data_IF_705799082890
#
_entry.id   IF_705799082890
#
_cell.length_a   1.000
_cell.length_b   1.000
_cell.length_c   1.000
_cell.angle_alpha   90.00
_cell.angle_beta   90.00
_cell.angle_gamma   90.00
#
_symmetry.space_group_name_H-M   'P 1'
#
loop_
_entity.id
_entity.type
_entity.pdbx_description
1 polymer ?
#
# COMPACT_ATOMS: atom_id res chain seq x y z
N UNK A 1 -7.99 43.87 17.31
CA UNK A 1 -7.53 44.17 16.60
C UNK A 1 -5.87 43.56 16.73
N UNK A 2 -5.69 42.31 16.37
CA UNK A 2 -4.25 41.52 16.40
C UNK A 2 -4.18 40.95 14.49
N UNK A 3 -3.63 42.05 13.68
CA UNK A 3 -3.35 40.74 12.50
C UNK A 3 -2.24 39.84 12.43
N UNK A 4 -2.65 38.66 12.91
CA UNK A 4 -1.17 37.71 12.51
C UNK A 4 -0.84 38.45 11.60
N UNK A 5 0.74 38.32 11.10
CA UNK A 5 1.41 38.32 10.45
C UNK A 5 1.74 36.99 10.01
N UNK A 6 0.84 36.35 8.61
CA UNK A 6 1.53 35.10 8.20
C UNK A 6 2.59 35.43 7.89
N UNK A 7 3.68 35.54 8.07
CA UNK A 7 5.04 35.19 7.76
C UNK A 7 5.13 33.61 6.64
N UNK A 8 4.82 34.04 5.14
CA UNK A 8 5.60 33.04 4.22
C UNK A 8 6.48 32.99 4.42
N UNK A 9 6.71 31.86 5.34
CA UNK A 9 8.19 31.35 5.67
C UNK A 9 8.39 30.76 4.49
N UNK A 10 9.84 31.45 4.32
CA UNK A 10 10.55 30.97 2.90
C UNK A 10 10.37 29.45 2.46
N UNK A 11 9.91 28.86 1.25
CA UNK A 11 9.69 27.92 1.40
C UNK A 11 10.66 27.31 0.30
N UNK A 12 11.59 27.98 -0.16
CA UNK A 12 13.05 27.96 -0.59
C UNK A 12 13.64 26.44 -0.43
N UNK A 13 14.13 25.80 -0.84
CA UNK A 13 15.05 24.73 -0.34
C UNK A 13 16.36 25.34 -0.15
N UNK A 14 16.41 25.18 0.55
CA UNK A 14 17.81 25.51 1.25
C UNK A 14 19.16 24.57 1.13
N UNK A 15 18.38 23.19 1.97
CA UNK A 15 19.35 22.24 1.69
C UNK A 15 18.71 20.89 1.72
N UNK A 16 19.22 19.80 0.89
CA UNK A 16 18.84 18.25 1.32
C UNK A 16 19.97 17.27 1.26
N UNK A 17 19.54 16.63 2.52
CA UNK A 17 20.76 15.43 2.70
C UNK A 17 20.16 13.99 2.91
N UNK A 18 20.69 13.18 2.65
CA UNK A 18 20.10 12.03 2.08
C UNK A 18 21.03 11.05 3.37
N UNK A 19 20.36 9.80 3.98
CA UNK A 19 21.22 9.11 4.61
C UNK A 19 20.45 7.42 4.38
N UNK A 20 21.56 6.84 4.61
CA UNK A 20 21.13 4.88 4.41
C UNK A 20 20.50 4.79 5.69
N UNK A 21 19.13 4.04 5.99
CA UNK A 21 19.05 3.77 7.45
C UNK A 21 18.56 2.50 7.14
N UNK A 22 17.71 1.42 8.18
CA UNK A 22 17.66 0.33 7.92
C UNK A 22 15.89 0.29 7.82
N UNK A 23 14.83 -0.68 6.89
CA UNK A 23 13.87 -0.97 7.16
C UNK A 23 13.45 -2.09 7.57
N UNK A 24 12.33 -2.25 8.13
CA UNK A 24 11.60 -3.41 8.82
C UNK A 24 12.19 -4.71 9.09
N UNK A 25 12.94 -4.76 7.96
CA UNK A 25 13.84 -6.54 7.96
C UNK A 25 15.00 -6.18 7.81
N UNK A 26 15.44 -5.47 8.48
CA UNK A 26 17.15 -5.07 7.92
C UNK A 26 17.96 -4.51 6.93
N UNK A 27 17.42 -4.65 5.98
CA UNK A 27 17.79 -4.24 4.95
C UNK A 27 17.95 -2.49 4.56
N UNK A 28 18.70 -2.12 3.73
CA UNK A 28 18.98 -0.82 3.67
C UNK A 28 18.43 -0.13 3.19
N UNK A 29 17.73 0.87 3.58
CA UNK A 29 16.76 2.18 2.79
C UNK A 29 17.20 3.31 3.00
N UNK A 30 16.58 4.46 2.07
CA UNK A 30 16.91 5.92 1.96
C UNK A 30 16.15 6.39 2.99
N UNK A 31 16.76 7.60 3.98
CA UNK A 31 15.83 8.97 4.44
C UNK A 31 16.73 9.79 3.90
N UNK A 32 15.24 10.89 3.59
CA UNK A 32 16.16 11.93 2.80
C UNK A 32 15.20 13.38 3.58
N UNK A 33 16.16 14.60 4.29
CA UNK A 33 15.76 15.40 5.23
C UNK A 33 15.74 16.87 3.74
N UNK A 34 14.89 17.53 3.80
CA UNK A 34 14.60 18.65 2.99
C UNK A 34 14.20 19.92 4.32
N UNK A 35 15.57 20.40 3.95
CA UNK A 35 15.39 22.17 4.85
C UNK A 35 15.35 23.36 4.05
N UNK A 36 14.46 23.96 4.34
CA UNK A 36 13.87 25.08 3.79
C UNK A 36 14.40 26.49 4.22
N UNK A 37 14.38 27.47 3.74
CA UNK A 37 15.07 28.82 4.17
C UNK A 37 14.60 29.27 5.33
N UNK A 38 12.58 29.18 5.20
CA UNK A 38 12.31 29.30 6.50
C UNK A 38 12.22 28.80 7.82
N UNK A 39 13.64 27.32 7.96
CA UNK A 39 14.14 26.90 8.76
C UNK A 39 13.08 25.64 8.88
N UNK A 40 11.90 25.83 8.55
CA UNK A 40 11.16 24.03 8.04
C UNK A 40 12.00 23.05 7.23
N UNK A 41 11.51 21.96 8.39
CA UNK A 41 12.06 20.44 7.95
C UNK A 41 11.40 19.81 7.15
N UNK A 42 11.31 19.18 6.18
CA UNK A 42 10.46 17.45 6.10
C UNK A 42 11.65 16.40 6.38
N UNK A 43 11.04 15.65 6.11
CA UNK A 43 11.57 14.34 6.40
C UNK A 43 10.66 12.55 5.73
N UNK A 44 11.19 12.40 5.20
CA UNK A 44 10.37 11.23 4.49
C UNK A 44 11.57 10.07 4.55
N UNK A 45 11.24 8.79 4.34
CA UNK A 45 11.99 7.36 4.86
C UNK A 45 11.50 6.52 3.67
N UNK A 46 11.82 6.19 2.60
CA UNK A 46 11.55 4.96 1.05
C UNK A 46 11.22 3.82 1.59
N UNK A 47 10.04 2.94 1.03
CA UNK A 47 9.63 1.46 2.12
C UNK A 47 10.20 1.05 0.67
N UNK A 48 10.66 -0.45 0.86
CA UNK A 48 11.13 -1.66 -0.38
C UNK A 48 10.33 -2.35 -0.34
N UNK A 49 10.16 -3.30 -1.77
CA UNK A 49 9.35 -4.34 -2.05
C UNK A 49 10.32 -5.92 -1.65
N UNK A 50 9.24 -6.39 -1.37
CA UNK A 50 10.51 -8.36 -1.33
C UNK A 50 10.08 -8.74 -2.69
N UNK A 51 9.14 -8.64 -2.99
CA UNK A 51 8.68 -9.11 -4.46
C UNK A 51 8.48 -7.67 -5.15
N UNK A 52 9.29 -7.50 -6.29
CA UNK A 52 9.49 -6.29 -7.36
C UNK A 52 8.77 -6.46 -8.75
N UNK A 53 7.57 -5.88 -9.05
CA UNK A 53 6.76 -6.33 -10.58
C UNK A 53 7.71 -5.58 -11.66
N UNK A 54 7.82 -6.65 -13.13
CA UNK A 54 8.75 -6.08 -13.91
C UNK A 54 8.60 -4.85 -14.18
N UNK A 55 7.75 -4.21 -14.42
CA UNK A 55 7.45 -2.87 -14.58
C UNK A 55 7.06 -1.88 -13.61
N UNK A 56 8.01 -1.92 -12.71
CA UNK A 56 7.96 -0.99 -11.12
C UNK A 56 9.73 -0.41 -11.83
N UNK A 57 8.94 1.22 -10.92
CA UNK A 57 10.10 1.91 -11.10
C UNK A 57 11.70 1.25 -10.47
N UNK A 58 12.82 1.55 -11.12
CA UNK A 58 14.03 0.66 -9.97
C UNK A 58 14.62 1.25 -8.81
N UNK A 59 14.63 0.56 -8.13
CA UNK A 59 15.17 0.89 -6.40
C UNK A 59 16.50 0.69 -7.07
N UNK A 60 17.67 1.74 -6.80
CA UNK A 60 18.85 1.88 -7.05
C UNK A 60 19.52 0.95 -5.55
N UNK A 61 20.57 -0.02 -6.07
CA UNK A 61 20.94 -0.88 -4.95
C UNK A 61 21.95 -0.77 -5.50
N UNK A 62 23.27 -0.60 -4.48
CA UNK A 62 24.80 -0.89 -4.99
C UNK A 62 25.28 -1.59 -5.41
N UNK A 63 24.83 -3.09 -5.39
CA UNK A 63 25.36 -4.53 -6.06
C UNK A 63 26.85 -4.99 -5.40
N UNK A 64 27.01 -3.99 -4.50
CA UNK A 64 28.16 -4.86 -3.88
C UNK A 64 28.15 -5.81 -2.85
N UNK A 65 28.27 -7.24 -2.78
CA UNK A 65 28.40 -8.31 -2.05
C UNK A 65 29.01 -8.59 -0.52
N UNK A 66 29.94 -7.10 -0.41
CA UNK A 66 30.41 -7.08 0.96
C UNK A 66 30.19 -6.10 1.98
N UNK A 67 29.05 -5.45 1.14
CA UNK A 67 28.41 -4.79 2.22
C UNK A 67 26.40 -5.21 1.91
N UNK A 68 25.68 -5.10 2.73
CA UNK A 68 24.45 -5.95 3.07
C UNK A 68 24.13 -7.03 2.11
N UNK A 69 25.22 -7.56 1.77
CA UNK A 69 24.72 -8.73 0.74
C UNK A 69 24.82 -8.28 -0.62
N UNK A 70 24.57 -7.21 -1.21
CA UNK A 70 24.59 -6.05 -2.22
C UNK A 70 23.25 -5.31 -2.61
N UNK A 71 22.33 -5.01 -1.22
CA UNK A 71 21.22 -4.05 -1.07
C UNK A 71 21.68 -2.77 -0.13
N UNK A 72 23.19 -2.99 -0.44
CA UNK A 72 23.48 -1.24 -0.13
C UNK A 72 22.28 -0.16 -0.38
N UNK A 73 22.47 1.12 -0.52
CA UNK A 73 21.40 2.30 -1.04
C UNK A 73 22.77 3.97 -0.80
N UNK A 74 23.96 3.34 -1.01
CA UNK A 74 24.89 4.61 -1.13
C UNK A 74 25.09 5.09 -2.18
N UNK A 75 24.99 4.19 -3.20
CA UNK A 75 24.75 5.21 -4.46
C UNK A 75 23.22 6.31 -4.75
N UNK A 76 22.41 5.35 -4.24
CA UNK A 76 21.17 6.49 -4.21
C UNK A 76 21.84 7.49 -3.48
N UNK A 77 21.95 7.31 -2.28
CA UNK A 77 22.43 8.58 -0.86
C UNK A 77 23.22 9.44 -1.65
N UNK A 78 24.50 9.17 -2.30
CA UNK A 78 25.05 9.94 -3.28
C UNK A 78 24.26 10.80 -4.44
N UNK A 79 23.50 9.93 -5.12
CA UNK A 79 23.00 10.87 -6.40
C UNK A 79 22.16 12.28 -5.16
N UNK A 80 21.07 11.76 -4.35
CA UNK A 80 20.61 12.64 -3.77
C UNK A 80 21.46 13.28 -3.26
N UNK A 81 22.93 13.55 -2.36
CA UNK A 81 23.60 14.02 -1.74
C UNK A 81 24.43 15.64 -2.59
N UNK A 82 24.39 14.85 -3.71
CA UNK A 82 25.51 15.97 -5.00
C UNK A 82 24.35 16.13 -5.85
N UNK A 83 24.06 15.26 -6.73
CA UNK A 83 23.35 15.63 -8.53
C UNK A 83 21.97 16.26 -7.78
N UNK A 84 21.10 15.51 -6.96
CA UNK A 84 19.48 16.13 -6.84
C UNK A 84 19.52 17.18 -5.87
N UNK A 85 20.76 17.65 -4.84
CA UNK A 85 20.74 18.91 -4.05
C UNK A 85 21.50 20.25 -4.60
N UNK A 86 22.25 19.70 -5.46
CA UNK A 86 22.67 20.57 -6.54
C UNK A 86 21.97 21.39 -7.12
N UNK A 87 20.72 20.50 -7.74
CA UNK A 87 19.54 20.89 -8.96
C UNK A 87 18.64 21.43 -8.08
N UNK A 88 18.20 21.07 -6.86
CA UNK A 88 17.10 21.58 -6.42
C UNK A 88 17.36 23.02 -5.42
N UNK A 89 18.55 23.45 -4.92
CA UNK A 89 18.85 23.98 -3.99
C UNK A 89 18.36 25.43 -5.07
N UNK A 90 17.71 26.01 -3.82
CA UNK A 90 16.55 27.57 -4.72
C UNK A 90 15.02 27.00 -4.74
N UNK A 91 14.78 25.96 -5.37
CA UNK A 91 13.81 25.34 -5.90
C UNK A 91 12.49 25.75 -4.92
N UNK A 92 11.23 26.35 -5.13
CA UNK A 92 10.18 26.30 -4.15
C UNK A 92 9.81 24.75 -4.01
N UNK A 93 9.43 24.47 -2.39
CA UNK A 93 9.10 23.41 -2.07
C UNK A 93 7.66 23.06 -2.41
N UNK A 94 6.87 24.14 -2.47
CA UNK A 94 5.92 24.63 -2.10
C UNK A 94 5.20 24.06 -4.07
N UNK A 95 5.70 24.43 -4.57
CA UNK A 95 5.32 23.81 -6.46
C UNK A 95 6.13 22.61 -6.14
N UNK A 96 5.28 21.31 -5.67
CA UNK A 96 5.45 19.93 -5.92
C UNK A 96 5.56 19.30 -7.10
N UNK A 97 4.70 20.11 -7.84
CA UNK A 97 4.91 19.61 -9.15
C UNK A 97 6.10 19.85 -10.40
N UNK A 98 6.68 21.28 -10.01
CA UNK A 98 7.65 21.84 -10.43
C UNK A 98 9.17 20.84 -9.89
N UNK A 99 9.20 20.83 -8.46
CA UNK A 99 9.93 19.91 -7.70
C UNK A 99 9.73 18.18 -8.58
N UNK A 100 8.72 17.47 -8.64
CA UNK A 100 8.72 16.22 -9.19
C UNK A 100 9.40 16.52 -10.66
N UNK A 101 9.01 17.37 -11.33
CA UNK A 101 9.08 16.96 -12.83
C UNK A 101 10.86 17.31 -12.84
N UNK A 102 11.23 18.32 -12.54
CA UNK A 102 13.22 18.45 -12.27
C UNK A 102 13.52 17.55 -11.98
N UNK A 103 13.05 16.66 -10.88
CA UNK A 103 13.71 15.16 -10.49
C UNK A 103 13.97 14.05 -11.94
N UNK A 104 12.36 13.84 -12.20
CA UNK A 104 11.97 13.11 -13.52
C UNK A 104 12.83 13.53 -14.86
N UNK A 105 13.44 14.87 -15.01
CA UNK A 105 14.05 15.27 -15.99
C UNK A 105 15.35 15.34 -15.78
N UNK A 106 15.77 14.94 -14.25
CA UNK A 106 17.36 14.62 -13.95
C UNK A 106 17.85 13.49 -14.47
N UNK A 107 16.75 12.59 -14.03
CA UNK A 107 16.98 11.40 -14.16
C UNK A 107 17.16 10.47 -15.70
N UNK A 108 15.94 11.04 -16.43
CA UNK A 108 15.63 11.10 -17.88
C UNK A 108 15.96 9.78 -18.32
N UNK A 109 15.27 8.73 -18.02
CA UNK A 109 14.91 7.16 -17.80
C UNK A 109 13.33 7.60 -17.43
N UNK A 110 13.36 6.16 -18.28
CA UNK A 110 11.52 5.37 -17.92
C UNK A 110 11.37 4.84 -16.87
N UNK A 111 12.14 4.05 -16.19
CA UNK A 111 12.17 3.38 -15.13
C UNK A 111 13.03 4.02 -14.10
N UNK A 112 13.41 5.38 -14.01
CA UNK A 112 14.23 6.11 -12.80
C UNK A 112 15.27 5.50 -12.33
N UNK A 113 15.75 4.43 -13.66
CA UNK A 113 17.10 3.51 -13.36
C UNK A 113 18.50 4.56 -13.23
N UNK A 114 18.64 6.22 -13.41
CA UNK A 114 19.89 6.64 -13.58
C UNK A 114 20.45 6.85 -12.37
N UNK A 115 19.02 7.66 -11.64
CA UNK A 115 19.38 7.95 -9.75
C UNK A 115 18.74 7.51 -9.12
N UNK A 116 17.88 6.58 -9.68
CA UNK A 116 17.20 5.66 -8.38
C UNK A 116 15.31 6.54 -8.17
N UNK A 117 14.76 4.96 -8.22
CA UNK A 117 13.39 5.78 -7.82
C UNK A 117 13.40 6.48 -6.38
N UNK A 118 14.09 5.15 -5.74
CA UNK A 118 14.20 5.81 -4.16
C UNK A 118 14.48 6.74 -3.68
N UNK A 119 15.92 7.15 -4.90
CA UNK A 119 16.54 8.76 -4.21
C UNK A 119 15.54 9.76 -4.48
N UNK A 120 14.43 9.41 -5.60
CA UNK A 120 13.55 10.83 -6.44
C UNK A 120 12.60 11.08 -5.70
N UNK A 121 12.42 9.46 -5.09
CA UNK A 121 10.74 9.58 -3.97
C UNK A 121 10.99 10.32 -2.76
N UNK A 122 12.24 9.99 -1.92
CA UNK A 122 12.74 10.44 -0.96
C UNK A 122 12.95 11.75 -0.95
N UNK A 123 13.40 12.19 -1.84
CA UNK A 123 13.52 14.15 -2.36
C UNK A 123 12.24 14.01 -2.66
N UNK A 124 11.16 13.93 -3.16
CA UNK A 124 9.63 14.30 -3.72
C UNK A 124 8.75 14.36 -1.95
N UNK A 125 9.10 13.64 -1.47
CA UNK A 125 7.91 13.17 -0.34
C UNK A 125 8.68 13.95 0.76
N UNK A 126 10.10 14.10 0.84
CA UNK A 126 10.47 14.70 2.30
C UNK A 126 10.51 16.66 1.66
N UNK A 127 10.16 16.94 0.45
CA UNK A 127 9.75 18.00 -0.23
C UNK A 127 7.81 18.71 0.61
N UNK A 128 7.42 17.75 -0.01
CA UNK A 128 6.05 17.99 0.82
C UNK A 128 5.68 18.21 1.63
N UNK A 129 6.72 17.25 3.09
CA UNK A 129 6.44 17.28 4.42
C UNK A 129 6.98 18.57 4.64
N UNK A 130 8.17 19.45 3.71
CA UNK A 130 8.93 20.44 3.97
C UNK A 130 8.37 21.37 4.03
N UNK A 131 7.14 21.78 2.68
CA UNK A 131 6.11 22.71 2.38
C UNK A 131 4.95 22.57 3.20
N UNK A 132 4.46 21.48 3.85
CA UNK A 132 2.95 20.78 4.84
C UNK A 132 4.07 21.98 6.02
N UNK A 133 5.09 21.53 6.83
CA UNK A 133 5.63 22.61 7.94
C UNK A 133 5.74 23.86 7.95
N UNK A 134 6.77 24.31 6.88
CA UNK A 134 6.76 25.91 6.35
C UNK A 134 5.30 26.35 6.37
N UNK A 135 3.77 25.88 6.03
CA UNK A 135 2.55 26.20 6.21
C UNK A 135 1.35 26.15 7.58
N UNK A 136 2.40 24.89 8.48
CA UNK A 136 2.36 24.75 9.95
C UNK A 136 0.83 23.77 9.97
N UNK A 137 0.90 23.39 8.56
CA UNK A 137 -0.18 22.26 8.29
C UNK A 137 0.31 20.78 8.26
N UNK A 138 -0.63 19.68 8.86
CA UNK A 138 0.04 18.49 8.33
C UNK A 138 -0.45 17.97 6.98
N UNK A 139 0.22 16.66 6.41
CA UNK A 139 0.73 16.54 5.33
C UNK A 139 -0.74 16.48 4.38
N UNK A 140 -1.55 15.91 4.84
CA UNK A 140 -2.77 15.70 4.56
C UNK A 140 -3.86 16.73 4.32
N UNK A 141 -3.75 17.68 5.22
CA UNK A 141 -4.57 19.16 4.82
C UNK A 141 -3.52 19.71 3.86
N UNK A 142 -2.05 19.94 4.11
CA UNK A 142 -0.96 20.29 2.85
C UNK A 142 -1.71 20.06 1.58
N UNK A 143 -1.82 18.17 1.36
CA UNK A 143 -2.28 17.98 0.30
C UNK A 143 -3.78 18.33 -0.47
N UNK A 144 -4.68 18.03 0.52
CA UNK A 144 -6.13 18.32 0.19
C UNK A 144 -6.48 19.01 1.63
N UNK A 145 -6.84 20.45 1.42
CA UNK A 145 -7.61 21.05 2.59
C UNK A 145 -8.78 20.27 3.09
N UNK A 146 -9.76 19.97 2.01
CA UNK A 146 -11.07 19.63 2.43
C UNK A 146 -11.07 17.84 2.85
N UNK A 147 -9.97 17.47 2.81
CA UNK A 147 -10.35 15.96 3.13
C UNK A 147 -10.43 15.57 4.41
N UNK A 148 -10.97 14.71 4.46
CA UNK A 148 -12.08 14.12 5.90
C UNK A 148 -12.54 12.52 5.87
N UNK A 149 -12.38 12.19 4.74
CA UNK A 149 -12.54 10.42 4.45
C UNK A 149 -11.45 9.78 5.23
N UNK A 150 -11.38 8.85 6.30
CA UNK A 150 -10.53 7.42 7.11
C UNK A 150 -10.94 6.56 5.70
N UNK A 151 -9.22 5.63 5.81
CA UNK A 151 -9.95 4.64 4.77
C UNK A 151 -10.11 3.71 5.78
N UNK A 152 -10.95 2.93 5.25
CA UNK A 152 -11.07 1.67 5.50
C UNK A 152 -9.84 0.64 5.67
N UNK A 153 -9.03 0.09 6.92
CA UNK A 153 -8.30 -0.83 6.58
C UNK A 153 -8.06 -2.42 6.22
N UNK A 154 -7.47 -2.52 5.34
CA UNK A 154 -7.07 -4.19 5.13
C UNK A 154 -6.46 -4.68 5.65
N UNK A 155 -6.57 -5.81 7.35
CA UNK A 155 -5.55 -5.76 8.19
C UNK A 155 -4.81 -6.99 7.68
N UNK A 156 -3.61 -7.48 7.07
CA UNK A 156 -2.93 -8.76 6.75
C UNK A 156 -2.66 -9.82 7.99
N UNK A 157 -3.92 -10.15 8.29
CA UNK A 157 -4.11 -11.12 9.95
C UNK A 157 -3.15 -12.63 9.43
N UNK A 158 -2.86 -13.34 8.68
CA UNK A 158 -2.76 -14.28 8.07
C UNK A 158 -1.77 -14.46 6.97
N UNK A 159 -0.72 -15.06 7.12
CA UNK A 159 0.16 -15.41 5.66
C UNK A 159 0.40 -17.00 5.26
N UNK A 160 0.34 -16.88 3.67
CA UNK A 160 1.14 -18.15 2.88
C UNK A 160 1.76 -17.22 2.16
N UNK A 161 1.92 -18.32 1.23
CA UNK A 161 2.88 -18.24 -0.15
C UNK A 161 4.37 -17.77 0.27
N UNK A 162 4.53 -17.16 -0.35
CA UNK A 162 6.04 -16.71 -0.23
C UNK A 162 6.40 -16.11 1.26
N UNK A 163 5.26 -15.53 1.84
CA UNK A 163 5.33 -14.89 2.90
C UNK A 163 5.20 -15.76 4.25
N UNK A 164 5.15 -16.73 3.88
CA UNK A 164 5.27 -18.47 5.33
C UNK A 164 5.82 -19.37 4.47
N UNK A 165 6.63 -19.97 5.54
CA UNK A 165 6.72 -21.44 5.35
C UNK A 165 5.29 -22.37 5.92
N UNK A 166 4.78 -22.75 4.72
CA UNK A 166 3.44 -23.00 5.16
C UNK A 166 2.78 -23.93 3.69
N UNK A 167 1.43 -24.81 4.18
CA UNK A 167 0.99 -25.53 2.76
C UNK A 167 -0.16 -24.41 2.11
N UNK A 168 -0.29 -23.53 2.24
CA UNK A 168 -1.03 -22.18 1.96
C UNK A 168 -0.17 -21.83 0.35
N UNK A 169 -0.77 -21.44 -0.69
CA UNK A 169 -0.16 -21.01 -1.73
C UNK A 169 -0.60 -19.36 -1.94
N UNK A 170 -1.46 -18.80 -1.40
CA UNK A 170 -2.17 -17.85 -1.43
C UNK A 170 -1.15 -17.20 -0.40
N UNK A 171 -1.01 -15.66 -0.69
CA UNK A 171 0.26 -14.62 0.37
C UNK A 171 -0.46 -14.33 1.28
N UNK A 172 -1.30 -13.50 1.40
CA UNK A 172 -2.01 -13.17 2.03
C UNK A 172 -3.89 -13.04 2.60
N UNK A 173 -4.26 -13.07 3.78
CA UNK A 173 -5.27 -13.00 4.26
C UNK A 173 -5.70 -12.05 5.40
N UNK A 174 -6.59 -10.89 4.99
CA UNK A 174 -7.07 -10.06 5.53
C UNK A 174 -8.56 -9.67 5.94
N UNK A 175 -8.33 -9.23 7.18
CA UNK A 175 -9.72 -8.81 7.57
C UNK A 175 -10.36 -6.94 7.42
N UNK A 176 -11.41 -7.09 7.32
CA UNK A 176 -11.56 -5.90 6.59
C UNK A 176 -12.83 -5.45 7.70
N UNK A 177 -12.52 -4.24 8.94
CA UNK A 177 -13.88 -4.02 9.70
C UNK A 177 -14.85 -3.05 9.39
N UNK A 178 -15.12 -3.36 8.22
CA UNK A 178 -16.42 -2.37 7.31
C UNK A 178 -17.59 -1.83 7.84
N UNK A 179 -18.21 -2.68 8.75
CA UNK A 179 -19.37 -2.77 9.54
C UNK A 179 -19.15 -1.71 11.00
N UNK A 180 -17.63 -1.24 11.07
CA UNK A 180 -17.67 -0.38 12.25
C UNK A 180 -18.16 1.13 12.15
N UNK A 181 -18.39 1.61 12.93
CA UNK A 181 -18.93 3.69 13.06
C UNK A 181 -18.10 4.16 12.74
N UNK A 182 -16.90 4.27 13.36
CA UNK A 182 -15.56 5.14 13.02
C UNK A 182 -14.45 4.17 13.20
N UNK A 183 -13.49 4.88 12.39
CA UNK A 183 -11.84 4.63 12.28
C UNK A 183 -11.54 4.05 13.72
N UNK A 184 -11.49 4.61 14.71
CA UNK A 184 -11.20 4.37 16.16
C UNK A 184 -11.96 2.74 16.64
N UNK A 185 -12.75 2.42 16.17
CA UNK A 185 -14.11 1.45 16.27
C UNK A 185 -13.83 0.31 15.71
N UNK A 186 -12.90 0.53 14.28
CA UNK A 186 -12.67 -0.84 12.94
C UNK A 186 -11.09 -1.00 13.60
N UNK A 187 -10.17 0.26 14.13
CA UNK A 187 -9.02 -0.43 15.03
C UNK A 187 -9.29 -1.22 16.22
N UNK A 188 -10.13 -0.97 17.13
CA UNK A 188 -10.50 -1.82 18.32
C UNK A 188 -11.02 -3.49 17.78
N UNK A 189 -12.06 -3.26 16.41
CA UNK A 189 -12.25 -4.54 16.17
C UNK A 189 -11.57 -5.32 15.56
N UNK A 190 -10.19 -4.60 14.67
CA UNK A 190 -9.31 -5.19 14.17
C UNK A 190 -8.39 -6.35 15.11
N UNK A 191 -7.94 -5.10 16.19
CA UNK A 191 -6.87 -5.78 17.42
C UNK A 191 -7.76 -6.65 17.83
N UNK A 192 -9.12 -6.57 18.59
CA UNK A 192 -9.96 -7.59 19.14
C UNK A 192 -9.86 -9.12 18.48
N UNK A 193 -10.44 -9.38 17.23
CA UNK A 193 -10.35 -10.46 15.84
C UNK A 193 -8.45 -10.87 15.82
N UNK A 194 -7.65 -9.88 16.18
CA UNK A 194 -5.98 -10.60 15.49
C UNK A 194 -5.77 -11.26 17.13
N UNK A 195 -6.43 -10.54 18.22
CA UNK A 195 -5.78 -11.82 19.44
C UNK A 195 -6.63 -12.69 19.51
N UNK A 196 -8.22 -12.78 19.54
CA UNK A 196 -8.80 -13.85 19.09
C UNK A 196 -8.12 -15.01 18.16
N UNK A 197 -8.02 -14.83 16.79
CA UNK A 197 -6.87 -15.49 16.04
C UNK A 197 -5.68 -15.80 16.52
N UNK A 198 -4.94 -15.39 17.36
CA UNK A 198 -4.14 -15.50 18.13
C UNK A 198 -4.55 -17.43 18.89
N UNK A 199 -5.35 -16.63 19.75
CA UNK A 199 -6.30 -17.66 21.11
C UNK A 199 -6.04 -18.80 19.95
N UNK A 200 -7.49 -19.01 18.87
CA UNK A 200 -7.49 -20.23 17.48
C UNK A 200 -6.40 -20.94 17.21
N UNK A 201 -5.63 -20.62 16.72
CA UNK A 201 -4.16 -21.08 16.10
C UNK A 201 -3.51 -21.55 17.71
N UNK A 202 -3.78 -21.19 18.43
CA UNK A 202 -2.97 -21.41 20.04
C UNK A 202 -3.30 -22.85 20.28
N UNK A 203 -4.71 -22.75 20.20
CA UNK A 203 -5.84 -24.48 20.67
C UNK A 203 -5.39 -25.40 19.45
N UNK A 204 -5.39 -25.00 18.17
CA UNK A 204 -4.66 -25.88 17.30
C UNK A 204 -3.86 -26.27 16.99
N UNK A 205 -2.87 -25.89 18.02
CA UNK A 205 -1.22 -26.24 18.07
C UNK A 205 -0.24 -25.38 16.95
N UNK A 206 -0.95 -24.63 16.24
CA UNK A 206 -0.16 -23.53 15.56
C UNK A 206 0.51 -22.71 16.19
N UNK A 207 1.62 -22.19 15.41
CA UNK A 207 2.30 -21.22 15.63
C UNK A 207 1.77 -20.11 15.53
N UNK A 208 1.84 -18.85 16.62
CA UNK A 208 1.54 -17.37 16.59
C UNK A 208 2.82 -16.52 15.99
N UNK A 209 3.84 -16.42 15.79
CA UNK A 209 4.74 -16.33 15.06
C UNK A 209 4.59 -14.97 14.00
N UNK A 210 4.94 -13.89 13.43
CA UNK A 210 4.90 -13.47 12.63
C UNK A 210 5.00 -13.19 11.81
N UNK A 211 4.88 -13.34 9.90
CA UNK A 211 5.30 -12.68 9.32
C UNK A 211 6.13 -11.09 8.95
N UNK A 212 6.71 -10.82 8.01
CA UNK A 212 7.23 -9.30 7.86
C UNK A 212 6.29 -8.20 7.49
N UNK A 213 4.34 -8.63 7.57
CA UNK A 213 3.85 -7.54 7.59
C UNK A 213 3.26 -7.56 9.12
N UNK A 214 3.33 -8.31 9.49
CA UNK A 214 2.81 -8.36 11.65
C UNK A 214 1.93 -9.60 11.61
N UNK A 215 1.34 -10.16 10.70
CA UNK A 215 0.14 -11.49 10.27
C UNK A 215 0.82 -12.27 10.73
N UNK A 216 0.48 -13.42 11.42
CA UNK A 216 0.70 -15.10 11.89
C UNK A 216 1.04 -15.94 10.89
N UNK A 217 2.10 -16.27 10.69
CA UNK A 217 2.65 -17.51 9.87
C UNK A 217 2.41 -18.66 10.10
N UNK A 218 0.92 -19.08 10.63
CA UNK A 218 0.92 -20.66 10.38
C UNK A 218 1.28 -21.43 9.90
N UNK A 219 1.71 -23.15 10.03
CA UNK A 219 1.65 -23.88 9.03
C UNK A 219 0.12 -24.54 8.93
N UNK A 220 -0.61 -24.21 8.14
CA UNK A 220 -2.29 -24.80 7.87
C UNK A 220 -1.74 -25.94 6.29
N UNK A 221 -3.36 -26.48 6.36
CA UNK A 221 -3.07 -27.67 4.92
C UNK A 221 -3.70 -27.12 4.17
N UNK A 222 -4.81 -26.38 4.15
CA UNK A 222 -5.20 -26.08 2.51
C UNK A 222 -5.22 -24.35 2.05
N UNK A 223 -5.62 -23.88 1.20
CA UNK A 223 -5.72 -21.91 0.61
C UNK A 223 -6.90 -22.08 1.69
N UNK A 224 -7.96 -22.80 1.69
CA UNK A 224 -9.31 -22.58 2.42
C UNK A 224 -9.22 -22.24 4.16
N UNK A 225 -7.77 -23.08 4.94
CA UNK A 225 -8.75 -23.26 6.21
C UNK A 225 -8.14 -21.65 7.06
N UNK A 226 -7.09 -20.91 6.36
CA UNK A 226 -6.98 -19.82 6.66
C UNK A 226 -8.32 -19.19 6.86
N UNK A 227 -8.80 -18.94 5.97
CA UNK A 227 -10.30 -18.47 5.73
C UNK A 227 -11.08 -19.11 6.77
N UNK A 228 -11.23 -19.89 6.98
CA UNK A 228 -11.89 -21.01 8.41
C UNK A 228 -11.89 -20.52 9.67
N UNK A 229 -10.15 -20.22 9.96
CA UNK A 229 -10.05 -19.38 11.17
C UNK A 229 -10.25 -18.51 11.45
N UNK A 230 -9.98 -17.39 10.64
CA UNK A 230 -10.00 -15.80 10.50
C UNK A 230 -11.89 -16.06 11.12
N UNK A 231 -12.87 -16.68 10.13
CA UNK A 231 -14.00 -16.42 10.30
C UNK A 231 -14.37 -17.13 11.51
N UNK A 232 -13.28 -18.26 12.54
CA UNK A 232 -13.72 -18.51 13.85
C UNK A 232 -13.56 -17.24 14.74
N UNK A 233 -12.20 -17.02 14.36
CA UNK A 233 -11.46 -15.43 15.38
C UNK A 233 -12.85 -14.78 15.25
N UNK A 234 -13.42 -13.99 14.08
CA UNK A 234 -14.06 -12.84 13.70
C UNK A 234 -15.60 -13.20 15.12
N UNK A 235 -15.72 -14.83 15.19
CA UNK A 235 -16.89 -15.00 15.82
C UNK A 235 -16.97 -14.92 17.49
N UNK A 236 -15.84 -15.71 17.51
CA UNK A 236 -15.45 -15.77 18.97
C UNK A 236 -14.97 -14.02 19.53
N UNK A 237 -14.96 -13.20 18.53
CA UNK A 237 -14.53 -11.85 19.24
C UNK A 237 -15.64 -11.11 19.61
N UNK A 238 -17.08 -11.87 18.95
CA UNK A 238 -18.11 -11.24 19.12
C UNK A 238 -18.77 -10.03 18.09
N UNK A 239 -17.81 -10.82 16.85
CA UNK A 239 -18.23 -10.11 15.52
C UNK A 239 -19.13 -11.04 14.54
N UNK A 240 -19.68 -10.04 13.77
CA UNK A 240 -20.54 -10.79 12.96
C UNK A 240 -19.87 -10.83 11.14
N UNK A 241 -19.20 -12.18 11.08
CA UNK A 241 -19.06 -11.99 9.58
C UNK A 241 -19.11 -11.76 8.71
N UNK A 242 -18.81 -11.35 8.02
CA UNK A 242 -19.36 -10.22 6.41
C UNK A 242 -19.91 -8.92 6.77
N UNK A 243 -20.68 -9.14 7.93
CA UNK A 243 -21.63 -7.41 8.13
C UNK A 243 -20.72 -6.37 9.19
N UNK A 244 -19.75 -7.12 9.87
CA UNK A 244 -19.07 -6.54 10.86
C UNK A 244 -17.59 -6.24 10.07
N UNK A 245 -16.82 -7.59 9.87
CA UNK A 245 -15.70 -7.74 10.08
C UNK A 245 -15.57 -8.66 8.48
N UNK A 246 -15.56 -8.35 7.36
CA UNK A 246 -15.31 -9.09 6.08
C UNK A 246 -14.10 -9.51 6.12
N UNK A 247 -14.07 -10.46 5.27
CA UNK A 247 -12.80 -11.09 4.57
C UNK A 247 -11.94 -9.79 2.77
N UNK A 248 -11.12 -10.06 2.79
CA UNK A 248 -10.03 -9.51 1.66
C UNK A 248 -8.97 -10.69 1.85
N UNK A 249 -8.49 -10.78 0.06
CA UNK A 249 -7.48 -11.78 -0.25
C UNK A 249 -6.25 -11.03 -1.28
N UNK A 250 -4.96 -11.45 -0.82
CA UNK A 250 -4.15 -11.52 -1.69
C UNK A 250 -3.64 -12.47 -2.50
N UNK A 251 -3.63 -13.12 -3.60
CA UNK A 251 -3.25 -14.39 -3.81
C UNK A 251 -2.19 -14.23 -4.26
N UNK A 252 -1.44 -13.27 -4.66
CA UNK A 252 -0.04 -12.97 -5.21
C UNK A 252 0.10 -14.13 -6.93
N UNK A 253 -1.00 -14.04 -7.21
CA UNK A 253 -1.16 -15.44 -8.28
C UNK A 253 0.11 -15.50 -9.47
N UNK A 254 1.05 -14.18 -9.73
CA UNK A 254 2.26 -14.28 -10.43
C UNK A 254 3.46 -15.44 -10.08
N UNK A 255 3.14 -15.78 -8.19
CA UNK A 255 4.25 -16.29 -7.40
C UNK A 255 3.84 -17.89 -7.83
N UNK A 256 2.42 -17.99 -8.56
CA UNK A 256 2.42 -19.79 -8.86
C UNK A 256 1.97 -19.92 -10.41
N UNK A 257 2.16 -19.10 -10.99
CA UNK A 257 2.09 -19.02 -12.38
C UNK A 257 2.74 -19.47 -12.97
N UNK A 258 2.91 -20.45 -13.81
CA UNK A 258 4.00 -21.38 -14.93
C UNK A 258 3.64 -21.76 -15.99
N UNK A 259 4.24 -22.21 -16.88
CA UNK A 259 3.40 -22.18 -18.24
C UNK A 259 2.17 -22.18 -18.54
N UNK A 260 1.66 -20.82 -18.63
CA UNK A 260 0.21 -21.02 -18.95
C UNK A 260 -0.84 -21.67 -17.54
N UNK A 261 -0.66 -22.40 -16.23
CA UNK A 261 -0.99 -22.37 -15.46
C UNK A 261 -0.74 -21.91 -13.83
N UNK A 262 -2.21 -21.76 -13.32
CA UNK A 262 -2.16 -21.78 -12.20
C UNK A 262 -1.49 -22.77 -11.11
N UNK A 263 -0.41 -22.84 -10.55
CA UNK A 263 -0.29 -24.49 -9.98
C UNK A 263 -0.15 -24.41 -8.41
N UNK A 264 -0.96 -24.80 -7.74
CA UNK A 264 -1.25 -24.55 -6.23
C UNK A 264 -0.22 -25.73 -5.88
N UNK A 265 0.94 -26.04 -6.00
CA UNK A 265 2.14 -26.58 -5.42
C UNK A 265 2.41 -26.77 -3.77
N UNK A 266 1.57 -25.74 -3.00
CA UNK A 266 1.96 -25.88 -1.82
C UNK A 266 0.82 -26.89 -0.93
N UNK A 267 -0.08 -26.50 -1.70
CA UNK A 267 -1.31 -27.30 -0.89
C UNK A 267 -2.11 -28.75 -2.34
N UNK A 268 -3.02 -28.73 -2.51
CA UNK A 268 -3.75 -29.95 -3.27
C UNK A 268 -3.01 -30.36 -4.79
N UNK A 269 -1.78 -29.78 -5.14
CA UNK A 269 -0.85 -29.70 -6.25
C UNK A 269 -1.86 -29.85 -7.66
N UNK A 270 -2.83 -29.14 -7.81
CA UNK A 270 -3.70 -29.08 -8.98
C UNK A 270 -3.01 -27.57 -9.46
N UNK A 271 -3.07 -27.69 -10.52
CA UNK A 271 -3.45 -26.70 -12.18
C UNK A 271 -4.19 -26.35 -12.88
N UNK A 272 -4.63 -25.25 -12.81
CA UNK A 272 -6.18 -24.39 -13.29
C UNK A 272 -5.58 -23.20 -14.52
N UNK A 273 -6.04 -23.65 -15.17
CA UNK A 273 -6.01 -22.01 -16.18
C UNK A 273 -7.19 -21.27 -15.76
N UNK A 274 -7.38 -19.56 -16.29
CA UNK A 274 -7.90 -18.32 -15.79
C UNK A 274 -8.76 -18.78 -15.92
N UNK A 275 -9.80 -19.71 -16.38
CA UNK A 275 -11.28 -19.88 -16.72
C UNK A 275 -11.38 -20.97 -15.05
N UNK A 276 -11.09 -21.77 -15.02
CA UNK A 276 -10.60 -22.73 -13.90
C UNK A 276 -10.39 -21.96 -12.84
N UNK A 277 -10.05 -21.21 -12.65
CA UNK A 277 -9.44 -19.69 -11.51
C UNK A 277 -10.87 -18.85 -11.15
N UNK A 278 -11.16 -18.59 -12.76
CA UNK A 278 -12.22 -17.90 -12.46
C UNK A 278 -14.02 -18.40 -11.69
N UNK A 279 -14.09 -19.77 -12.02
CA UNK A 279 -14.83 -20.83 -11.06
C UNK A 279 -14.65 -21.08 -9.67
N UNK A 280 -12.90 -21.09 -9.95
CA UNK A 280 -12.78 -20.96 -7.61
C UNK A 280 -13.13 -19.90 -6.78
N UNK A 281 -12.76 -19.22 -8.01
CA UNK A 281 -12.92 -17.60 -6.67
C UNK A 281 -14.36 -17.34 -6.96
N UNK A 282 -15.17 -18.03 -7.81
CA UNK A 282 -16.42 -17.77 -7.55
C UNK A 282 -17.58 -18.69 -6.72
N UNK A 283 -16.96 -19.63 -6.79
CA UNK A 283 -17.50 -20.92 -5.48
C UNK A 283 -16.85 -20.00 -4.00
N UNK A 284 -15.89 -19.70 -3.73
CA UNK A 284 -15.20 -18.96 -2.42
C UNK A 284 -16.33 -17.64 -2.45
N UNK A 285 -16.81 -17.36 -3.48
CA UNK A 285 -17.31 -15.80 -3.13
C UNK A 285 -18.75 -16.11 -2.74
N UNK A 286 -19.18 -16.91 -2.98
CA UNK A 286 -20.77 -17.83 -2.75
C UNK A 286 -20.95 -18.55 -1.91
N UNK A 287 -19.25 -18.40 -0.49
CA UNK A 287 -19.56 -19.74 0.67
C UNK A 287 -19.16 -18.41 1.13
N UNK A 288 -17.88 -17.26 1.35
CA UNK A 288 -17.35 -16.82 1.89
C UNK A 288 -17.62 -15.40 1.83
N UNK A 289 -17.57 -14.24 2.49
CA UNK A 289 -17.69 -12.72 2.81
C UNK A 289 -16.53 -12.23 2.56
N UNK A 290 -15.94 -12.74 1.61
CA UNK A 290 -14.63 -11.80 0.61
C UNK A 290 -15.50 -10.65 0.01
N UNK A 291 -14.76 -9.80 0.12
CA UNK A 291 -15.25 -8.12 -0.36
C UNK A 291 -13.99 -7.93 -1.47
N UNK A 292 -12.91 -8.37 -1.14
CA UNK A 292 -11.94 -7.62 -2.37
C UNK A 292 -10.60 -8.84 -2.49
N UNK A 293 -10.31 -8.74 -3.66
CA UNK A 293 -9.87 -9.94 -4.66
C UNK A 293 -8.40 -9.27 -5.28
N UNK A 294 -7.24 -9.45 -4.24
CA UNK A 294 -5.80 -8.37 -5.13
C UNK A 294 -4.88 -9.52 -5.74
N UNK A 295 -4.45 -9.33 -7.08
CA UNK A 295 -3.81 -10.10 -8.14
C UNK A 295 -4.04 -11.48 -8.12
N UNK A 296 -5.30 -11.90 -8.30
CA UNK A 296 -6.34 -12.94 -8.37
C UNK A 296 -5.60 -13.86 -9.81
N UNK A 297 -5.18 -13.13 -10.33
CA UNK A 297 -4.37 -13.66 -11.73
C UNK A 297 -2.51 -13.45 -11.87
N UNK A 298 -1.98 -13.81 -12.96
CA UNK A 298 -0.80 -13.53 -13.21
C UNK A 298 -0.71 -11.78 -13.70
N UNK A 299 0.58 -11.05 -13.43
CA UNK A 299 0.51 -9.78 -13.90
C UNK A 299 0.65 -9.27 -15.72
N UNK A 300 0.64 -10.65 -16.17
CA UNK A 300 0.87 -10.51 -18.05
C UNK A 300 -0.88 -11.23 -18.68
N UNK A 301 -1.68 -11.65 -17.49
CA UNK A 301 -2.63 -12.50 -17.70
C UNK A 301 -4.08 -11.72 -18.13
N UNK A 302 -3.60 -10.81 -18.81
CA UNK A 302 -4.78 -9.66 -19.54
C UNK A 302 -6.25 -10.84 -19.59
N UNK A 303 -6.11 -11.28 -20.40
CA UNK A 303 -7.34 -12.06 -21.05
C UNK A 303 -8.17 -12.88 -19.63
N UNK A 304 -7.37 -13.21 -18.99
CA UNK A 304 -7.71 -14.20 -18.07
C UNK A 304 -8.41 -13.03 -17.19
N UNK A 305 -7.88 -11.65 -16.80
CA UNK A 305 -8.36 -10.73 -15.92
C UNK A 305 -9.48 -10.15 -16.56
N UNK A 306 -9.59 -9.77 -17.66
CA UNK A 306 -10.79 -9.80 -18.40
C UNK A 306 -12.34 -10.41 -18.13
N UNK A 307 -11.54 -11.85 -18.03
CA UNK A 307 -12.45 -13.15 -18.09
C UNK A 307 -12.83 -12.82 -17.13
N UNK A 308 -12.39 -12.61 -15.60
CA UNK A 308 -12.85 -12.67 -14.12
C UNK A 308 -13.60 -11.63 -13.71
N UNK A 309 -13.09 -10.15 -14.45
CA UNK A 309 -13.53 -8.73 -14.38
C UNK A 309 -15.15 -8.99 -14.79
N UNK A 310 -15.68 -9.49 -15.79
CA UNK A 310 -17.09 -9.87 -15.94
C UNK A 310 -17.58 -11.00 -15.44
N UNK A 311 -17.01 -11.73 -14.85
CA UNK A 311 -17.57 -12.76 -14.55
C UNK A 311 -17.76 -12.87 -13.07
N UNK A 312 -17.29 -11.51 -12.62
CA UNK A 312 -16.90 -11.24 -11.03
C UNK A 312 -16.72 -9.94 -10.61
N UNK A 313 -16.62 -9.39 -11.12
CA UNK A 313 -16.74 -7.48 -10.88
C UNK A 313 -17.90 -7.04 -10.59
N UNK A 314 -18.77 -7.83 -10.70
CA UNK A 314 -20.16 -7.10 -9.97
C UNK A 314 -20.38 -7.78 -8.71
N UNK A 315 -19.76 -8.31 -7.95
CA UNK A 315 -19.86 -8.84 -6.85
C UNK A 315 -18.96 -9.09 -5.69
N UNK A 316 -17.64 -8.11 -6.62
CA UNK A 316 -16.17 -8.36 -5.40
C UNK A 316 -15.24 -6.83 -6.12
N UNK A 317 -14.91 -6.43 -5.22
CA UNK A 317 -13.92 -5.39 -5.88
C UNK A 317 -12.25 -6.60 -6.15
N UNK A 318 -11.92 -6.18 -7.65
CA UNK A 318 -10.93 -6.84 -8.00
C UNK A 318 -9.55 -5.62 -8.12
N UNK A 319 -8.70 -5.99 -7.39
CA UNK A 319 -7.74 -4.71 -7.29
C UNK A 319 -6.10 -5.66 -8.66
N UNK A 320 -5.52 -4.43 -8.87
CA UNK A 320 -4.76 -4.69 -9.63
C UNK A 320 -3.34 -4.41 -8.79
N UNK A 321 -2.54 -5.06 -8.29
CA UNK A 321 -1.45 -4.77 -8.06
C UNK A 321 -0.11 -4.74 -9.09
N UNK A 322 0.26 -5.96 -9.08
CA UNK A 322 1.58 -6.04 -10.30
C UNK A 322 1.42 -6.02 -11.72
N UNK A 323 -0.20 -6.07 -11.91
CA UNK A 323 -0.66 -5.66 -13.50
C UNK A 323 -0.68 -4.54 -13.86
N UNK A 324 -0.79 -3.30 -12.74
CA UNK A 324 -0.68 -2.19 -13.20
C UNK A 324 0.85 -1.32 -12.27
N UNK A 325 0.80 -1.87 -11.44
CA UNK A 325 2.71 -1.33 -10.62
C UNK A 325 2.31 0.05 -10.57
N UNK A 326 1.24 0.60 -10.02
CA UNK A 326 0.72 2.19 -9.87
C UNK A 326 1.33 3.49 -11.30
N UNK A 327 1.31 2.51 -12.10
CA UNK A 327 2.06 3.15 -13.48
C UNK A 327 0.88 3.00 -14.16
N UNK A 328 0.79 4.78 -14.98
CA UNK A 328 -0.87 5.12 -15.89
C UNK A 328 -0.87 4.46 -17.08
N UNK A 329 0.14 4.06 -17.52
CA UNK A 329 0.39 3.64 -18.74
C UNK A 329 -0.54 2.23 -19.16
N UNK A 330 0.04 1.21 -17.53
CA UNK A 330 -0.84 0.26 -17.41
C UNK A 330 -2.18 0.23 -16.87
N UNK A 331 -2.26 1.36 -16.36
CA UNK A 331 -3.82 1.49 -15.79
C UNK A 331 -5.08 2.11 -16.71
N UNK A 332 -4.57 2.49 -18.07
CA UNK A 332 -4.66 3.26 -18.85
C UNK A 332 -5.42 1.94 -19.59
N UNK A 333 -4.43 1.14 -19.99
CA UNK A 333 -4.82 0.21 -20.46
C UNK A 333 -5.96 -1.31 -20.19
N UNK A 334 -5.99 -1.31 -18.74
CA UNK A 334 -6.96 -1.88 -17.40
C UNK A 334 -8.04 -1.21 -17.83
N UNK A 335 -8.06 -0.36 -17.73
CA UNK A 335 -9.63 0.87 -17.76
C UNK A 335 -9.99 0.84 -19.13
N UNK A 336 -9.17 0.71 -20.30
CA UNK A 336 -9.66 0.40 -21.56
C UNK A 336 -10.25 -1.12 -21.67
N UNK A 337 -9.50 -1.88 -21.47
CA UNK A 337 -9.72 -3.58 -21.24
C UNK A 337 -10.68 -4.06 -20.58
N UNK A 338 -11.10 -2.99 -19.56
CA UNK A 338 -11.77 -3.43 -18.14
C UNK A 338 -11.13 -4.73 -17.07
N UNK A 339 -9.87 -4.79 -17.16
CA UNK A 339 -9.18 -5.68 -16.65
C UNK A 339 -9.21 -6.10 -15.19
N UNK A 340 -9.41 -4.78 -14.22
CA UNK A 340 -9.95 -5.00 -12.88
C UNK A 340 -11.07 -3.41 -12.80
N UNK A 341 -11.44 -3.23 -11.40
CA UNK A 341 -12.23 -2.27 -10.52
C UNK A 341 -11.35 -1.53 -9.53
N UNK A 342 -10.45 -1.63 -9.68
CA UNK A 342 -9.79 -1.14 -8.44
C UNK A 342 -8.02 -1.11 -8.53
N UNK A 343 -7.37 -0.33 -8.18
CA UNK A 343 -6.02 -0.05 -8.59
C UNK A 343 -5.13 -0.48 -6.92
N UNK A 344 -3.97 -0.74 -6.28
CA UNK A 344 -3.78 -1.27 -5.73
C UNK A 344 -2.36 -0.15 -6.04
N UNK A 345 -1.80 1.44 -4.84
CA UNK A 345 -1.55 2.23 -5.00
C UNK A 345 0.09 2.03 -4.01
N UNK A 346 0.97 2.40 -4.63
CA UNK A 346 2.49 2.37 -3.74
C UNK A 346 3.22 3.31 -4.60
N UNK A 347 3.64 4.49 -3.82
CA UNK A 347 4.51 5.53 -4.11
C UNK A 347 5.62 4.92 -5.05
N UNK A 348 6.49 3.75 -4.24
CA UNK A 348 8.11 3.75 -4.91
C UNK A 348 7.52 2.83 -6.05
N UNK A 349 6.33 2.25 -6.51
CA UNK A 349 6.68 1.55 -8.22
C UNK A 349 6.61 3.10 -8.81
N UNK A 350 5.92 4.11 -8.94
CA UNK A 350 5.94 4.96 -9.67
C UNK A 350 7.07 5.90 -9.40
N UNK A 351 7.39 6.35 -8.26
CA UNK A 351 8.50 7.13 -7.60
C UNK A 351 8.20 8.42 -7.81
N UNK A 352 7.33 9.37 -7.78
CA UNK A 352 7.09 10.42 -7.15
C UNK A 352 5.69 10.82 -6.52
N UNK A 353 5.72 11.75 -5.85
CA UNK A 353 4.18 12.11 -5.55
C UNK A 353 2.94 12.86 -6.14
N UNK A 354 3.57 13.30 -7.05
CA UNK A 354 2.96 13.79 -8.48
C UNK A 354 2.01 12.44 -9.70
N UNK A 355 2.96 11.88 -9.87
CA UNK A 355 2.53 10.81 -10.17
C UNK A 355 1.32 9.81 -9.77
N UNK A 356 1.99 9.51 -8.32
CA UNK A 356 1.11 8.77 -7.39
C UNK A 356 -0.44 9.51 -7.49
N UNK A 357 -0.14 10.98 -7.40
CA UNK A 357 -1.56 11.69 -7.21
C UNK A 357 -2.33 11.61 -8.76
N UNK A 358 -1.61 11.69 -9.42
CA UNK A 358 -2.36 11.20 -11.29
C UNK A 358 -2.60 10.10 -11.11
N UNK A 359 -1.97 9.38 -11.18
CA UNK A 359 -2.63 7.86 -11.36
C UNK A 359 -3.98 7.93 -10.22
N UNK A 360 -3.83 7.99 -9.19
CA UNK A 360 -5.00 8.08 -8.29
C UNK A 360 -6.37 8.78 -9.05
N UNK A 361 -5.85 10.02 -9.35
CA UNK A 361 -6.76 11.23 -10.25
C UNK A 361 -7.62 10.25 -11.62
N UNK A 362 -6.56 9.86 -12.37
CA UNK A 362 -7.23 9.25 -13.26
C UNK A 362 -8.22 7.57 -13.07
N UNK A 363 -7.78 6.37 -12.28
CA UNK A 363 -8.41 5.76 -11.58
C UNK A 363 -9.84 5.93 -10.89
N UNK A 364 -9.80 7.03 -10.74
CA UNK A 364 -11.35 7.55 -9.72
C UNK A 364 -11.98 7.78 -10.83
N UNK A 365 -11.42 8.84 -12.01
CA UNK A 365 -12.35 9.30 -12.86
C UNK A 365 -13.28 8.06 -13.73
N UNK A 366 -12.15 6.84 -13.91
CA UNK A 366 -12.49 5.93 -14.61
C UNK A 366 -13.34 5.10 -13.68
N UNK A 367 -13.74 5.85 -12.35
CA UNK A 367 -14.75 4.85 -11.71
C UNK A 367 -14.34 3.51 -11.24
N UNK A 368 -12.89 3.65 -10.75
CA UNK A 368 -11.71 2.75 -10.24
C UNK A 368 -11.86 2.96 -9.04
N UNK A 369 -12.06 2.02 -7.97
CA UNK A 369 -11.39 2.30 -6.43
C UNK A 369 -10.17 2.11 -6.45
N UNK A 370 -9.53 2.86 -5.64
CA UNK A 370 -8.32 3.07 -4.90
C UNK A 370 -7.88 2.47 -3.48
N UNK A 371 -6.42 1.19 -3.51
CA UNK A 371 -6.32 1.27 -2.12
C UNK A 371 -4.44 1.31 -1.71
N UNK A 372 -4.77 2.32 -1.03
CA UNK A 372 -3.00 2.98 -1.01
C UNK A 372 -2.79 1.93 -0.09
N UNK A 373 -1.18 1.37 -0.20
CA UNK A 373 -0.81 0.11 0.09
C UNK A 373 1.19 0.24 0.69
N UNK A 374 1.11 -0.07 1.53
CA UNK A 374 2.69 -0.40 2.45
C UNK A 374 3.15 -1.36 1.34
N UNK A 375 4.62 -1.65 1.68
CA UNK A 375 5.43 -2.17 0.75
C UNK A 375 5.99 -3.54 1.76
N UNK A 376 6.47 -4.65 1.97
CA UNK A 376 6.74 -5.41 3.09
C UNK A 376 8.15 -5.21 3.73
N UNK A 377 8.79 -4.23 3.23
CA UNK A 377 9.82 -3.50 3.64
C UNK A 377 9.55 -1.98 4.25
N UNK A 378 9.02 -1.75 5.11
CA UNK A 378 8.43 -0.34 5.85
C UNK A 378 10.17 0.05 6.91
N UNK A 379 9.77 1.17 6.81
CA UNK A 379 10.00 2.11 7.50
C UNK A 379 8.80 2.82 9.15
N UNK A 380 9.38 3.46 10.12
CA UNK A 380 8.45 4.42 10.88
C UNK A 380 7.47 5.55 9.81
N UNK A 381 7.62 5.85 8.71
CA UNK A 381 7.44 6.77 8.41
C UNK A 381 5.90 6.38 8.01
N UNK A 382 4.88 7.44 8.18
CA UNK A 382 3.75 7.78 7.97
C UNK A 382 2.70 8.13 6.94
N UNK A 383 4.09 8.39 5.71
CA UNK A 383 3.04 9.55 4.60
C UNK A 383 2.12 8.52 3.94
N UNK A 384 1.93 7.70 3.74
CA UNK A 384 0.80 6.22 3.24
C UNK A 384 -0.34 7.19 4.17
N UNK A 385 -0.57 6.97 5.37
CA UNK A 385 -1.95 7.56 5.79
C UNK A 385 -2.39 8.71 6.02
N UNK A 386 -0.99 9.23 5.61
CA UNK A 386 -1.39 10.90 4.92
C UNK A 386 -2.15 11.17 3.85
N UNK A 387 -1.67 10.15 3.19
CA UNK A 387 -2.16 10.43 1.19
C UNK A 387 -3.40 9.53 1.10
N UNK A 388 -3.34 8.39 2.16
CA UNK A 388 -4.89 7.59 2.01
C UNK A 388 -6.24 8.77 2.40
N UNK A 389 -5.92 9.70 3.30
CA UNK A 389 -6.84 10.36 3.72
C UNK A 389 -6.49 11.96 2.83
N UNK A 390 -5.75 12.48 2.25
CA UNK A 390 -5.59 13.39 1.41
C UNK A 390 -6.08 13.37 -0.12
N UNK A 391 -5.83 12.38 -0.57
CA UNK A 391 -6.33 11.78 -1.70
C UNK A 391 -7.76 11.01 -2.07
N UNK A 392 -8.42 10.72 -0.48
CA UNK A 392 -10.29 10.19 -0.25
C UNK A 392 -9.97 8.94 -0.78
N UNK A 393 -8.93 8.46 -0.95
CA UNK A 393 -9.06 6.72 -1.52
C UNK A 393 -9.91 5.78 -1.20
N UNK A 394 -10.25 6.15 0.41
CA UNK A 394 -11.52 5.10 1.30
C UNK A 394 -11.09 3.88 1.72
N UNK A 395 -9.57 3.06 1.28
CA UNK A 395 -8.99 1.98 1.73
C UNK A 395 -7.58 2.41 2.28
N UNK A 396 -6.91 1.46 2.89
CA UNK A 396 -5.54 1.38 3.01
C UNK A 396 -5.23 0.17 3.47
N UNK A 397 -4.23 -0.78 2.75
CA UNK A 397 -3.86 -1.93 3.20
C UNK A 397 -1.82 -1.61 3.62
N UNK A 398 -2.15 -1.47 4.78
CA UNK A 398 -0.70 -1.30 6.11
C UNK A 398 -0.31 -2.39 6.86
N UNK A 399 -0.31 -3.37 6.40
CA UNK A 399 -0.28 -5.03 7.54
C UNK A 399 -1.31 -4.64 8.24
N UNK A 400 -0.51 -5.77 9.25
CA UNK A 400 -1.49 -6.20 10.46
C UNK A 400 -1.29 -4.89 11.59
N UNK A 401 -2.14 -5.59 13.05
CA UNK A 401 -1.90 -4.64 13.96
C UNK A 401 -0.97 -4.95 14.96
N UNK A 402 0.50 -5.44 14.69
CA UNK A 402 0.94 -5.97 15.01
C UNK A 402 2.88 -5.53 14.24
N UNK A 403 3.82 -5.60 14.89
CA UNK A 403 5.04 -4.89 14.29
C UNK A 403 4.71 -2.88 14.49
N UNK A 404 6.00 -2.17 14.79
CA UNK A 404 5.82 -1.08 15.19
C UNK A 404 5.54 0.04 13.58
N UNK A 405 6.18 -0.43 12.82
CA UNK A 405 6.39 0.11 11.16
C UNK A 405 4.32 0.17 10.95
N UNK A 406 3.54 -1.10 10.69
CA UNK A 406 2.18 -0.81 10.42
C UNK A 406 1.77 -0.25 11.93
N UNK A 407 1.41 -0.75 12.89
CA UNK A 407 0.62 0.24 13.88
C UNK A 407 0.98 1.59 14.06
N UNK A 408 2.52 2.07 13.39
CA UNK A 408 2.41 3.49 13.16
C UNK A 408 1.64 4.02 12.41
N UNK A 409 1.31 3.48 11.20
CA UNK A 409 0.04 4.37 10.10
C UNK A 409 -1.35 4.10 11.09
N UNK A 410 -1.63 3.38 11.32
CA UNK A 410 -2.55 2.61 12.48
C UNK A 410 -2.92 4.22 12.97
N UNK A 411 -1.97 4.59 14.06
CA UNK A 411 -1.74 5.33 14.61
C UNK A 411 -1.85 6.73 14.47
N UNK A 412 -1.53 6.73 13.14
CA UNK A 412 -1.35 8.31 12.81
C UNK A 412 -2.99 8.71 11.91
N UNK A 413 -3.59 7.42 11.95
CA UNK A 413 -4.92 7.63 11.10
C UNK A 413 -5.82 7.90 12.42
N UNK A 414 -5.32 7.39 13.75
CA UNK A 414 -6.06 7.57 14.63
C UNK A 414 -5.68 9.02 15.01
N UNK A 415 -4.51 9.54 14.86
CA UNK A 415 -4.67 11.15 15.21
C UNK A 415 -5.01 11.76 13.94
N UNK A 416 -5.38 11.63 13.06
CA UNK A 416 -5.90 12.44 11.81
C UNK A 416 -7.26 12.38 12.44
N UNK A 417 -7.90 11.42 12.87
CA UNK A 417 -9.33 11.17 13.14
C UNK A 417 -9.53 12.00 14.35
N UNK A 418 -8.96 12.26 14.97
CA UNK A 418 -9.27 13.14 16.31
C UNK A 418 -8.88 15.00 15.78
N UNK A 419 -7.70 15.39 15.05
CA UNK A 419 -7.74 16.27 13.96
C UNK A 419 -9.01 16.86 13.54
N UNK A 420 -9.69 15.64 13.00
CA UNK A 420 -11.58 15.63 11.90
C UNK A 420 -12.26 16.30 12.67
N UNK A 421 -12.11 15.26 14.15
CA UNK A 421 -13.28 15.66 14.88
C UNK A 421 -14.47 14.83 14.42
N UNK A 422 -15.76 16.02 14.90
CA UNK A 422 -17.16 15.62 13.88
C UNK A 422 -16.99 15.11 12.65
N UNK A 423 -15.85 15.80 11.42
CA UNK A 423 -15.80 15.93 10.48
C UNK A 423 -15.21 14.58 9.78
N UNK A 424 -14.59 13.48 10.34
CA UNK A 424 -13.89 12.47 10.21
C UNK A 424 -15.35 11.63 9.34
N UNK A 425 -15.26 11.22 8.53
CA UNK A 425 -16.21 10.32 7.97
C UNK A 425 -15.29 9.29 7.85
N UNK A 426 -15.66 7.47 8.49
CA UNK A 426 -15.56 6.74 7.78
C UNK A 426 -16.52 5.24 6.82
N UNK A 427 -15.96 5.51 5.86
CA UNK A 427 -16.88 5.14 4.66
C UNK A 427 -17.36 3.75 4.99
N UNK A 428 -16.79 2.54 5.88
CA UNK A 428 -17.19 1.42 5.61
C UNK A 428 -17.45 0.47 4.48
N UNK A 429 -18.62 -0.35 4.52
CA UNK A 429 -18.61 -0.78 3.48
C UNK A 429 -18.87 -0.14 1.76
N UNK A 430 -19.19 1.09 2.06
CA UNK A 430 -19.51 1.75 0.74
C UNK A 430 -17.75 2.26 -0.11
N UNK A 431 -16.63 1.98 0.81
CA UNK A 431 -15.51 1.98 0.34
C UNK A 431 -15.41 0.86 -0.69
N UNK A 432 -15.87 -0.14 -0.86
CA UNK A 432 -15.50 -1.35 -1.54
C UNK A 432 -16.74 -1.23 -2.93
N UNK A 433 -15.98 -1.01 -3.97
CA UNK A 433 -16.82 -0.79 -5.23
C UNK A 433 -17.57 -2.20 -6.12
N UNK A 434 -18.74 -2.28 -6.11
CA UNK A 434 -19.08 -3.96 -6.54
C UNK A 434 -19.78 -3.27 -8.06
N UNK A 435 -19.26 -3.85 -9.34
CA UNK A 435 -19.12 -3.11 -10.63
C UNK A 435 -20.86 -3.05 -10.63
N UNK A 436 -21.32 -1.99 -10.87
CA UNK A 436 -22.87 -1.49 -11.94
C UNK A 436 -23.63 -0.76 -11.04
N UNK A 437 -23.27 0.24 -9.88
CA UNK A 437 -24.43 0.71 -9.29
C UNK A 437 -23.91 2.13 -9.73
N UNK A 438 -24.18 2.33 -10.54
CA UNK A 438 -24.10 4.35 -10.45
C UNK A 438 -25.71 4.63 -10.50
N UNK A 439 -25.29 5.23 -9.07
CA UNK A 439 -26.81 6.30 -8.91
C UNK A 439 -26.25 7.55 -8.84
#
# INVERSE_FOLDING_TARGET
MGEGLHMTAGTKISEIRAREILDSRGNPTIEVDVRLEGGALGRAAVPSGASTGVHEALELRDGDKHRFGGKGVLKAVANVNTTIAAKLKGADSADQKAVDQTLIALDGTANKSKLGANAILGVSLASAHAAAAARGLPLYRHLNPDSHILPVPMMNVLNGGAHADSSVDMQEFMIVPQGAPTFAEAIRAGAEVFHSLAAVLKKSGHSTNVGDEGGFAPSLKSNEEPIEVILQAISNAGYKPGADVAIALDPASSEFFDSGKYVFSRSDKSARDAAAMVQFYGAWLAKYPIVSLEDPLAEDDWAGWQLLTRELGAKVQIVGDDIFVTNPERLARGIKEKSANSILIKLNQIGTLTETLATIAMAREAGFSCVISHRSGETEDTTIADLAVASGAGQIKTGSLSRGERTAKYNRLLRIAGELGARAVYPGASAFKRGGASR
#
